data_IF_430429822734
#
_entry.id   IF_430429822734
#
_cell.length_a   1.000
_cell.length_b   1.000
_cell.length_c   1.000
_cell.angle_alpha   90.00
_cell.angle_beta   90.00
_cell.angle_gamma   90.00
#
_symmetry.space_group_name_H-M   'P 1'
#
loop_
_entity.id
_entity.type
_entity.pdbx_description
1 polymer ?
#
# COMPACT_ATOMS: atom_id res chain seq x y z
N UNK A 1 30.12 0.39 61.44
CA UNK A 1 30.79 -1.12 60.06
C UNK A 1 29.38 -0.77 59.36
N UNK A 2 29.00 0.07 58.23
CA UNK A 2 27.35 -0.29 57.35
C UNK A 2 28.10 -1.24 56.28
N UNK A 3 27.18 -2.46 56.15
CA UNK A 3 27.91 -3.13 54.85
C UNK A 3 26.48 -2.76 53.91
N UNK A 4 26.68 -2.68 52.57
CA UNK A 4 25.45 -2.11 51.30
C UNK A 4 25.56 -3.58 50.71
N UNK A 5 24.63 -4.22 50.59
CA UNK A 5 24.31 -5.22 49.52
C UNK A 5 24.08 -4.28 48.06
N UNK A 6 24.77 -5.23 47.04
CA UNK A 6 24.65 -4.44 45.92
C UNK A 6 23.54 -5.10 45.45
N UNK A 7 22.58 -5.08 44.91
CA UNK A 7 21.05 -5.77 44.06
C UNK A 7 21.88 -5.68 42.87
N UNK A 8 22.37 -6.63 42.15
CA UNK A 8 22.26 -6.51 40.86
C UNK A 8 20.89 -6.91 40.53
N UNK A 9 19.92 -5.95 39.26
CA UNK A 9 19.35 -6.66 38.52
C UNK A 9 19.56 -7.04 37.25
N UNK A 10 19.84 -8.13 36.85
CA UNK A 10 19.84 -8.73 35.10
C UNK A 10 18.58 -8.19 34.72
N UNK A 11 18.39 -6.49 33.71
CA UNK A 11 18.28 -6.34 32.74
C UNK A 11 18.22 -7.28 31.19
N UNK A 12 16.86 -8.44 31.28
CA UNK A 12 17.10 -9.63 30.20
C UNK A 12 16.10 -8.51 29.39
N UNK A 13 17.23 -7.57 28.19
CA UNK A 13 16.07 -6.98 26.97
C UNK A 13 15.86 -8.44 25.74
N UNK A 14 14.82 -8.58 26.01
CA UNK A 14 14.21 -9.00 24.29
C UNK A 14 14.31 -7.94 23.26
N UNK A 15 15.19 -7.98 22.56
CA UNK A 15 14.86 -7.35 21.55
C UNK A 15 14.20 -8.02 20.57
N UNK A 16 12.67 -7.73 20.39
CA UNK A 16 11.55 -7.62 19.19
C UNK A 16 12.17 -7.22 18.32
N UNK A 17 12.76 -8.03 17.18
CA UNK A 17 13.14 -7.65 15.76
C UNK A 17 11.73 -7.05 15.35
N UNK A 18 11.51 -5.37 14.89
CA UNK A 18 10.06 -5.48 14.33
C UNK A 18 10.59 -5.37 13.10
N UNK A 19 10.40 -6.69 12.05
CA UNK A 19 10.47 -6.62 10.78
C UNK A 19 10.68 -5.29 10.22
N UNK A 20 11.38 -4.16 9.98
CA UNK A 20 10.86 -3.38 9.02
C UNK A 20 11.34 -3.67 7.57
N UNK A 21 10.08 -3.48 6.69
CA UNK A 21 10.07 -3.84 5.31
C UNK A 21 10.34 -4.60 4.58
N UNK A 22 9.75 -4.98 3.51
CA UNK A 22 10.03 -6.18 2.70
C UNK A 22 11.19 -5.79 1.68
N UNK A 23 12.03 -6.12 1.90
CA UNK A 23 13.30 -6.16 0.74
C UNK A 23 12.55 -6.79 -0.02
N UNK A 24 13.18 -6.29 -1.62
CA UNK A 24 12.25 -6.78 -2.89
C UNK A 24 12.68 -8.12 -3.07
N UNK A 25 13.40 -8.97 -2.41
CA UNK A 25 13.17 -10.34 -2.23
C UNK A 25 12.25 -11.31 -1.18
N UNK A 26 11.83 -10.44 -0.28
CA UNK A 26 10.22 -10.74 0.51
C UNK A 26 8.98 -10.88 0.47
N UNK A 27 8.62 -10.11 -1.20
CA UNK A 27 7.28 -9.88 -1.11
C UNK A 27 6.54 -10.87 -0.82
N UNK A 28 5.36 -10.91 0.33
CA UNK A 28 4.55 -11.31 0.59
C UNK A 28 2.95 -10.78 1.07
N UNK A 29 2.22 -11.35 -0.19
CA UNK A 29 0.77 -11.18 0.26
C UNK A 29 0.32 -11.06 1.87
N UNK A 30 0.83 -11.75 2.46
CA UNK A 30 0.95 -12.51 3.88
C UNK A 30 0.88 -11.22 5.03
N UNK A 31 2.16 -10.60 4.59
CA UNK A 31 2.45 -9.39 5.51
C UNK A 31 1.89 -8.19 5.06
N UNK A 32 1.02 -8.04 4.02
CA UNK A 32 -0.62 -6.60 4.48
C UNK A 32 -1.01 -6.69 5.03
N UNK A 33 -0.98 -7.90 6.06
CA UNK A 33 -1.92 -8.20 7.54
C UNK A 33 -1.80 -6.71 8.27
N UNK A 34 -0.10 -6.85 8.61
CA UNK A 34 0.70 -5.94 9.25
C UNK A 34 1.52 -5.07 9.34
N UNK A 35 1.55 -4.93 7.79
CA UNK A 35 2.31 -3.55 6.87
C UNK A 35 1.92 -2.49 7.79
N UNK A 36 3.26 -1.89 8.09
CA UNK A 36 3.36 -0.59 8.50
C UNK A 36 3.72 0.53 7.28
N UNK A 37 3.47 1.96 7.55
CA UNK A 37 3.91 2.53 7.00
C UNK A 37 5.26 2.86 6.68
N UNK A 38 6.09 2.98 5.54
CA UNK A 38 7.55 2.92 6.08
C UNK A 38 7.68 4.37 5.56
N UNK A 39 6.79 4.97 4.70
CA UNK A 39 7.27 6.76 4.13
C UNK A 39 6.10 7.63 4.52
N UNK A 40 6.62 8.58 4.81
CA UNK A 40 5.80 9.88 5.73
C UNK A 40 4.78 9.78 4.55
N UNK A 41 3.11 9.85 4.57
CA UNK A 41 2.26 10.55 3.66
C UNK A 41 1.35 11.10 4.04
N UNK A 42 0.61 11.86 3.16
CA UNK A 42 -0.36 12.89 3.42
C UNK A 42 -1.90 12.09 2.80
N UNK A 43 -3.15 11.85 3.67
CA UNK A 43 -4.38 11.80 3.12
C UNK A 43 -4.88 12.83 1.95
N UNK A 44 -5.38 12.06 1.08
CA UNK A 44 -5.83 12.73 0.18
C UNK A 44 -7.42 12.40 -0.03
N UNK A 45 -7.96 11.39 0.81
CA UNK A 45 -9.38 10.88 0.99
C UNK A 45 -9.44 9.91 -0.52
N UNK A 46 -10.21 9.33 0.07
CA UNK A 46 -11.40 8.27 -1.22
C UNK A 46 -12.10 8.93 -1.91
N UNK A 47 -11.11 8.80 -3.26
CA UNK A 47 -12.50 9.53 -4.53
C UNK A 47 -13.41 8.49 -4.61
N UNK A 48 -13.64 7.19 -4.49
CA UNK A 48 -14.81 5.83 -4.33
C UNK A 48 -14.48 5.50 -3.53
N UNK A 49 -15.75 4.34 -2.64
CA UNK A 49 -15.28 3.48 -1.35
C UNK A 49 -15.44 2.34 -2.54
N UNK A 50 -15.44 1.68 -3.54
CA UNK A 50 -15.52 0.53 -4.21
C UNK A 50 -14.74 -0.49 -3.88
N UNK A 51 -15.01 -1.77 -3.01
CA UNK A 51 -14.23 -2.45 -2.97
C UNK A 51 -13.79 -3.51 -3.83
N UNK A 52 -14.18 -3.51 -5.26
CA UNK A 52 -13.40 -4.10 -6.63
C UNK A 52 -12.27 -3.36 -6.44
N UNK A 53 -11.57 -4.37 -7.04
CA UNK A 53 -10.23 -4.12 -7.38
C UNK A 53 -9.56 -5.27 -8.28
N UNK A 54 -9.90 -4.71 -9.91
CA UNK A 54 -9.39 -5.31 -11.08
C UNK A 54 -8.17 -5.47 -11.16
N UNK A 55 -7.76 -6.27 -12.32
CA UNK A 55 -6.53 -6.37 -12.57
C UNK A 55 -5.88 -6.30 -14.76
N UNK A 56 -4.74 -5.63 -14.96
CA UNK A 56 -4.33 -6.24 -16.17
C UNK A 56 -3.15 -6.52 -16.16
N UNK A 57 -2.77 -7.43 -17.68
CA UNK A 57 -1.49 -7.96 -17.66
C UNK A 57 -0.54 -6.49 -18.58
N UNK A 58 0.56 -6.90 -17.44
CA UNK A 58 1.57 -5.82 -17.69
C UNK A 58 1.99 -6.02 -19.36
N UNK A 59 1.67 -7.21 -20.25
CA UNK A 59 2.03 -7.31 -21.52
C UNK A 59 1.62 -6.68 -22.62
N UNK A 60 0.27 -6.35 -21.65
CA UNK A 60 -0.59 -5.34 -23.28
C UNK A 60 0.05 -3.97 -22.89
N UNK A 61 0.63 -3.63 -21.97
CA UNK A 61 1.51 -1.98 -22.01
C UNK A 61 2.51 -2.27 -22.85
N UNK A 62 2.24 -1.96 -24.27
CA UNK A 62 3.15 -2.54 -25.34
C UNK A 62 4.05 -0.96 -26.10
N UNK A 63 3.35 0.40 -25.55
CA UNK A 63 4.00 1.31 -26.62
C UNK A 63 4.99 1.91 -26.07
N UNK A 64 6.34 1.64 -27.07
CA UNK A 64 7.43 1.42 -26.26
C UNK A 64 8.24 3.16 -25.75
N UNK A 65 7.52 3.90 -26.40
CA UNK A 65 8.15 5.33 -26.11
C UNK A 65 6.99 6.02 -24.69
N UNK A 66 6.29 5.30 -24.65
CA UNK A 66 4.63 5.47 -23.22
C UNK A 66 6.30 5.81 -21.63
N UNK A 67 5.84 6.57 -20.77
CA UNK A 67 6.59 6.98 -19.69
C UNK A 67 5.67 5.36 -18.86
N UNK A 68 4.87 4.69 -19.12
CA UNK A 68 4.34 3.56 -18.35
C UNK A 68 4.94 2.24 -19.07
N UNK A 69 5.60 1.73 -20.20
CA UNK A 69 6.43 1.31 -20.82
C UNK A 69 7.78 1.12 -20.14
N UNK A 70 8.19 2.82 -19.96
CA UNK A 70 9.84 2.52 -19.57
C UNK A 70 9.76 2.21 -18.04
N UNK A 71 8.45 2.77 -17.34
CA UNK A 71 8.64 3.00 -16.12
C UNK A 71 8.52 1.14 -15.46
N UNK A 72 7.63 0.21 -16.14
CA UNK A 72 7.80 -0.88 -15.95
C UNK A 72 8.51 -1.84 -16.21
N UNK A 73 9.68 -1.55 -17.04
CA UNK A 73 10.98 -2.05 -17.27
C UNK A 73 11.98 -1.58 -16.76
N UNK A 74 11.98 -0.41 -15.92
CA UNK A 74 13.22 -0.35 -15.41
C UNK A 74 13.45 0.22 -14.32
N UNK A 75 12.20 -0.10 -13.45
CA UNK A 75 11.51 0.12 -11.60
C UNK A 75 10.93 -1.04 -11.21
N UNK A 76 10.08 -1.83 -11.95
CA UNK A 76 9.56 -2.87 -11.82
C UNK A 76 10.03 -4.31 -11.86
N UNK A 77 10.28 -5.13 -11.16
CA UNK A 77 10.25 -6.26 -10.94
C UNK A 77 9.58 -6.96 -10.54
N UNK A 78 8.95 -8.34 -11.26
CA UNK A 78 7.86 -9.41 -11.19
C UNK A 78 7.97 -10.24 -10.43
N UNK A 79 7.19 -10.38 -9.24
CA UNK A 79 7.07 -11.41 -8.38
C UNK A 79 6.93 -12.98 -9.33
N UNK A 80 7.95 -13.79 -8.90
CA UNK A 80 7.80 -15.27 -9.91
C UNK A 80 6.53 -16.01 -8.60
N UNK A 81 6.07 -15.59 -7.87
CA UNK A 81 5.18 -16.25 -7.17
C UNK A 81 3.80 -16.24 -7.54
N UNK A 82 3.33 -14.84 -7.34
CA UNK A 82 2.11 -14.21 -7.73
C UNK A 82 1.87 -13.56 -8.51
N UNK A 83 2.63 -12.59 -9.04
CA UNK A 83 2.61 -12.10 -10.68
C UNK A 83 2.45 -10.73 -10.30
N UNK A 84 2.81 -10.52 -9.15
CA UNK A 84 2.56 -9.22 -9.14
C UNK A 84 3.84 -8.03 -9.58
N UNK A 85 3.66 -6.77 -9.72
CA UNK A 85 4.76 -6.14 -9.65
C UNK A 85 5.09 -5.06 -8.84
N UNK A 86 6.02 -5.02 -8.23
CA UNK A 86 6.47 -4.20 -7.61
C UNK A 86 8.42 -3.74 -7.99
N UNK A 87 8.03 -2.22 -7.22
CA UNK A 87 9.46 -1.41 -7.34
C UNK A 87 10.20 -1.87 -6.21
N UNK A 88 11.41 -0.91 -5.96
CA UNK A 88 12.57 -1.11 -4.77
C UNK A 88 11.88 -1.28 -3.78
N UNK A 89 11.02 -0.42 -3.07
CA UNK A 89 10.64 -0.24 -2.21
C UNK A 89 9.60 -0.84 -1.80
N UNK A 90 8.95 -1.89 -2.58
CA UNK A 90 7.88 -3.22 -2.32
C UNK A 90 6.34 -2.65 -2.50
N UNK A 91 6.58 -1.30 -2.94
CA UNK A 91 5.31 -0.67 -3.67
C UNK A 91 4.45 -1.59 -5.00
N UNK A 92 3.74 -2.14 -4.84
CA UNK A 92 2.59 -3.00 -5.95
C UNK A 92 1.94 -1.89 -6.95
N UNK A 93 2.30 -2.18 -7.92
CA UNK A 93 1.77 -1.72 -9.68
C UNK A 93 0.40 -1.64 -9.70
N UNK A 94 0.23 -0.40 -9.66
CA UNK A 94 -1.76 -0.52 -10.20
C UNK A 94 -1.27 0.81 -11.35
N UNK A 95 -2.80 0.71 -11.92
CA UNK A 95 -3.26 1.47 -12.95
C UNK A 95 -4.45 2.18 -12.43
N UNK A 96 -4.23 3.60 -12.51
CA UNK A 96 -5.38 4.46 -11.85
C UNK A 96 -5.52 5.65 -12.20
N UNK A 97 -6.44 6.11 -12.04
CA UNK A 97 -7.54 7.21 -12.75
C UNK A 97 -6.36 8.18 -13.03
N UNK A 98 -6.77 9.29 -13.98
CA UNK A 98 -6.26 10.81 -14.07
C UNK A 98 -5.78 11.81 -13.20
N UNK A 99 -6.89 11.22 -12.10
CA UNK A 99 -6.92 12.40 -10.79
C UNK A 99 -5.58 12.06 -9.87
N UNK A 100 -4.97 11.07 -9.83
CA UNK A 100 -4.18 10.33 -9.18
C UNK A 100 -3.00 10.79 -10.49
N UNK A 101 -1.78 11.11 -9.35
CA UNK A 101 -0.43 11.72 -10.08
C UNK A 101 -0.07 11.21 -10.87
N UNK A 102 1.23 11.61 -11.79
CA UNK A 102 1.62 10.75 -12.73
C UNK A 102 2.43 9.41 -12.82
N UNK A 103 2.92 8.69 -13.61
CA UNK A 103 3.39 7.48 -13.42
C UNK A 103 4.82 7.68 -12.41
N UNK A 104 4.74 6.95 -11.34
CA UNK A 104 5.92 6.03 -10.85
C UNK A 104 5.73 7.14 -9.34
N UNK A 105 4.51 7.54 -9.41
CA UNK A 105 3.71 8.28 -7.84
C UNK A 105 2.99 7.06 -7.09
N UNK A 106 3.27 7.13 -5.62
CA UNK A 106 3.75 6.51 -4.50
C UNK A 106 1.92 7.13 -3.84
N UNK A 107 1.25 5.96 -3.33
CA UNK A 107 0.37 5.79 -2.74
C UNK A 107 0.13 4.97 -1.40
N UNK A 108 -0.52 5.16 -0.44
CA UNK A 108 -1.02 3.89 0.46
C UNK A 108 -2.24 4.24 0.35
N UNK A 109 -3.33 2.71 0.18
CA UNK A 109 -4.58 2.18 -0.18
C UNK A 109 -4.84 1.98 1.36
N UNK A 110 -5.80 2.93 2.00
CA UNK A 110 -6.35 2.32 3.40
C UNK A 110 -7.84 1.63 3.10
N UNK A 111 -7.68 0.40 3.75
CA UNK A 111 -9.18 -0.18 3.73
C UNK A 111 -9.91 -0.25 4.86
N UNK A 112 -11.47 -0.41 5.10
CA UNK A 112 -11.84 -0.36 6.00
C UNK A 112 -11.92 -1.55 7.10
N UNK A 113 -10.67 -3.00 6.25
CA UNK A 113 -10.73 -4.30 7.59
C UNK A 113 -9.28 -3.59 8.00
N UNK A 114 -8.58 -2.64 8.08
CA UNK A 114 -7.43 -1.65 8.61
C UNK A 114 -6.22 -2.33 7.49
N UNK A 115 -6.17 -3.20 6.49
CA UNK A 115 -5.26 -3.28 5.73
C UNK A 115 -4.42 -2.29 5.09
N UNK A 116 -3.48 -2.20 5.04
CA UNK A 116 -2.76 -0.72 4.19
C UNK A 116 -1.98 -1.56 2.62
N UNK A 117 -2.36 -1.34 1.75
CA UNK A 117 -1.87 -1.53 0.39
C UNK A 117 -0.66 -0.76 0.35
N UNK A 118 0.49 -0.80 -0.32
CA UNK A 118 1.50 0.07 -0.92
C UNK A 118 1.41 0.13 -2.35
N UNK A 119 1.14 1.03 -2.97
CA UNK A 119 1.14 0.98 -4.75
C UNK A 119 1.84 1.77 -5.02
N UNK A 120 2.05 1.59 -6.44
CA UNK A 120 2.71 3.02 -7.07
C UNK A 120 2.48 3.10 -8.19
N UNK A 121 1.66 4.08 -9.16
CA UNK A 121 1.13 4.36 -10.04
C UNK A 121 1.70 4.25 -11.86
N UNK A 122 1.59 2.52 -12.24
CA UNK A 122 2.12 2.04 -13.50
C UNK A 122 1.87 2.67 -14.57
N UNK A 123 0.35 2.51 -14.73
CA UNK A 123 -0.46 2.97 -15.49
C UNK A 123 -1.73 3.96 -15.67
N UNK A 124 -2.04 3.98 -16.48
CA UNK A 124 -3.11 5.26 -16.29
C UNK A 124 -4.58 4.68 -16.92
N UNK A 125 -5.41 4.43 -16.27
CA UNK A 125 -7.14 4.70 -16.94
C UNK A 125 -7.28 5.28 -18.08
N UNK A 126 -7.93 5.01 -19.06
CA UNK A 126 -8.17 6.08 -19.85
C UNK A 126 -9.13 6.88 -19.70
N UNK A 127 -9.37 7.99 -20.17
CA UNK A 127 -10.45 9.13 -19.66
C UNK A 127 -11.88 8.58 -19.78
N UNK A 128 -11.88 8.01 -20.90
CA UNK A 128 -13.27 7.40 -21.73
C UNK A 128 -13.92 6.36 -20.37
N UNK A 129 -12.61 5.63 -19.80
CA UNK A 129 -12.98 4.39 -19.03
C UNK A 129 -13.17 4.90 -17.46
N UNK A 130 -12.27 6.01 -17.29
CA UNK A 130 -13.00 7.13 -16.08
C UNK A 130 -13.03 7.86 -16.06
N UNK A 131 -14.25 8.25 -16.30
CA UNK A 131 -14.92 9.96 -16.88
C UNK A 131 -14.61 10.84 -15.85
N UNK A 132 -14.73 10.38 -14.48
CA UNK A 132 -14.92 11.24 -12.94
C UNK A 132 -13.19 11.23 -12.69
N UNK A 133 -12.24 10.66 -13.66
CA UNK A 133 -10.66 10.75 -13.25
C UNK A 133 -10.12 9.65 -12.04
N UNK A 134 -11.26 8.91 -11.32
CA UNK A 134 -11.15 8.26 -10.30
C UNK A 134 -11.27 6.81 -10.45
N UNK A 135 -12.69 6.34 -11.01
CA UNK A 135 -13.17 5.18 -10.66
C UNK A 135 -13.06 4.46 -12.48
N UNK A 136 -13.54 3.32 -12.36
CA UNK A 136 -13.65 2.50 -14.02
C UNK A 136 -15.20 2.89 -13.82
N UNK A 137 -15.58 3.21 -14.88
CA UNK A 137 -16.80 3.28 -15.09
C UNK A 137 -18.29 2.24 -15.43
N UNK A 138 -17.38 0.92 -15.58
CA UNK A 138 -17.96 -0.42 -15.53
C UNK A 138 -18.30 -0.90 -14.56
N UNK A 139 -17.42 -0.57 -13.13
CA UNK A 139 -17.32 -1.40 -12.03
C UNK A 139 -17.35 -0.65 -11.07
N UNK A 140 -16.77 0.49 -10.98
CA UNK A 140 -16.37 1.56 -10.21
C UNK A 140 -15.57 1.04 -9.00
N UNK A 141 -14.06 0.26 -10.20
CA UNK A 141 -12.90 -0.12 -9.46
C UNK A 141 -12.18 1.15 -9.46
N UNK A 142 -11.35 1.50 -8.76
CA UNK A 142 -10.52 2.59 -8.38
C UNK A 142 -9.02 2.04 -8.86
N UNK A 143 -8.56 0.98 -8.50
CA UNK A 143 -7.28 0.03 -8.49
C UNK A 143 -7.70 -1.16 -9.31
N UNK A 144 -6.65 -0.96 -10.30
CA UNK A 144 -6.46 -1.96 -11.39
C UNK A 144 -5.26 -2.69 -10.82
N UNK A 145 -4.96 -3.52 -10.39
CA UNK A 145 -3.30 -4.42 -10.54
C UNK A 145 -3.11 -4.46 -11.65
N UNK A 146 -1.76 -4.37 -12.00
CA UNK A 146 -0.89 -4.48 -13.50
C UNK A 146 -0.04 -5.64 -12.60
N UNK A 147 -0.30 -7.01 -13.55
CA UNK A 147 0.31 -8.25 -13.03
C UNK A 147 0.85 -9.14 -14.03
N UNK A 148 1.70 -9.80 -13.96
CA UNK A 148 1.76 -11.11 -14.90
C UNK A 148 0.38 -12.53 -15.04
N UNK A 149 -0.09 -11.82 -15.53
CA UNK A 149 -1.34 -13.19 -15.25
C UNK A 149 -1.41 -14.38 -15.76
N UNK A 150 -0.71 -15.21 -16.25
CA UNK A 150 0.07 -16.33 -16.18
C UNK A 150 0.34 -17.01 -14.96
N UNK A 151 1.26 -16.24 -14.02
CA UNK A 151 1.70 -16.42 -12.45
C UNK A 151 0.61 -16.42 -11.59
N UNK A 152 0.02 -15.44 -11.82
CA UNK A 152 -1.30 -15.22 -11.10
C UNK A 152 -2.53 -15.93 -11.23
N UNK A 153 -2.53 -16.89 -12.54
CA UNK A 153 -3.77 -17.65 -12.92
C UNK A 153 -3.13 -19.24 -11.74
N UNK A 154 -1.73 -18.84 -11.84
CA UNK A 154 -1.37 -20.33 -11.52
C UNK A 154 -1.25 -20.09 -9.49
N UNK A 155 -0.79 -19.00 -9.54
CA UNK A 155 -0.83 -19.01 -7.95
C UNK A 155 -2.51 -18.44 -6.98
N UNK A 156 -3.13 -17.50 -7.81
CA UNK A 156 -4.59 -17.57 -6.79
C UNK A 156 -5.09 -18.48 -7.61
N UNK A 157 -5.13 -19.00 -8.14
CA UNK A 157 -6.31 -20.06 -9.01
C UNK A 157 -7.18 -19.73 -10.53
N UNK A 158 -7.05 -20.30 -11.20
CA UNK A 158 -7.85 -19.78 -12.36
C UNK A 158 -9.70 -20.46 -12.49
N UNK A 159 -9.38 -21.11 -11.42
CA UNK A 159 -11.06 -21.95 -10.89
C UNK A 159 -11.70 -21.58 -9.66
N UNK A 160 -10.71 -20.71 -8.79
CA UNK A 160 -11.31 -20.53 -7.60
C UNK A 160 -12.15 -19.32 -7.28
N UNK A 161 -11.95 -18.46 -8.24
CA UNK A 161 -12.11 -16.96 -8.35
C UNK A 161 -12.09 -16.06 -7.13
N UNK A 162 -10.58 -16.17 -7.23
CA UNK A 162 -10.00 -14.90 -6.50
C UNK A 162 -9.21 -14.15 -7.46
N UNK A 163 -8.58 -14.52 -7.95
CA UNK A 163 -8.09 -13.67 -9.40
C UNK A 163 -8.95 -13.34 -10.77
N UNK A 164 -9.20 -14.79 -11.39
CA UNK A 164 -10.13 -15.07 -12.63
C UNK A 164 -11.52 -14.46 -12.43
N UNK A 165 -11.80 -14.17 -11.60
CA UNK A 165 -13.04 -13.58 -11.55
C UNK A 165 -13.13 -11.76 -11.89
N UNK A 166 -11.90 -11.33 -11.87
CA UNK A 166 -11.37 -10.01 -12.21
C UNK A 166 -11.46 -9.04 -10.97
N UNK A 167 -11.33 -9.46 -10.02
CA UNK A 167 -11.73 -9.33 -8.54
C UNK A 167 -11.10 -9.84 -7.76
N UNK A 168 -9.70 -9.26 -7.04
CA UNK A 168 -9.28 -9.59 -5.99
C UNK A 168 -9.60 -8.64 -4.80
N UNK A 169 -10.47 -8.47 -4.67
CA UNK A 169 -11.18 -8.41 -2.99
C UNK A 169 -11.95 -9.62 -2.49
N UNK A 170 -11.72 -10.61 -3.13
CA UNK A 170 -11.81 -12.24 -2.65
C UNK A 170 -10.72 -12.59 -1.89
N UNK A 171 -9.74 -12.03 -1.93
CA UNK A 171 -8.07 -12.81 -1.54
C UNK A 171 -8.51 -11.60 -0.28
N UNK A 172 -7.82 -12.73 0.68
CA UNK A 172 -8.22 -12.14 2.36
C UNK A 172 -7.38 -11.01 2.72
N UNK A 173 -6.25 -10.94 2.07
CA UNK A 173 -5.12 -9.43 2.47
C UNK A 173 -5.31 -8.87 1.24
N UNK A 174 -6.41 -8.52 0.62
CA UNK A 174 -6.88 -7.58 -0.15
C UNK A 174 -8.68 -7.16 -0.13
N UNK A 175 -9.35 -7.79 1.08
CA UNK A 175 -10.48 -7.26 0.81
C UNK A 175 -10.77 -6.03 1.61
N UNK A 176 -11.78 -5.30 1.46
CA UNK A 176 -11.97 -4.48 1.94
C UNK A 176 -12.73 -3.37 0.82
N UNK A 177 -13.69 -2.07 1.49
CA UNK A 177 -13.85 -1.06 1.51
C UNK A 177 -12.80 -0.04 1.29
N UNK A 178 -12.60 0.88 0.37
CA UNK A 178 -11.16 1.61 0.36
C UNK A 178 -11.97 3.03 0.71
N UNK A 179 -11.22 3.23 2.25
CA UNK A 179 -11.51 4.87 2.75
C UNK A 179 -10.38 5.94 3.24
N UNK A 180 -9.12 5.14 2.44
CA UNK A 180 -8.54 6.35 2.21
C UNK A 180 -7.19 6.06 1.18
N UNK A 181 -6.96 6.94 0.38
CA UNK A 181 -5.93 6.76 -0.52
C UNK A 181 -4.98 8.17 0.67
N UNK A 182 -3.37 7.77 0.77
CA UNK A 182 -2.54 8.71 1.45
C UNK A 182 -1.63 8.82 0.40
N UNK A 183 -0.75 10.31 -0.30
CA UNK A 183 -0.15 10.35 -1.54
C UNK A 183 1.44 10.12 -0.20
N UNK A 184 2.27 9.34 -0.81
CA UNK A 184 3.57 8.87 -0.25
C UNK A 184 4.57 10.57 -0.60
N UNK A 185 4.99 10.58 1.03
CA UNK A 185 6.53 11.54 0.60
C UNK A 185 7.69 10.64 0.06
N UNK A 186 8.85 11.70 -0.17
CA UNK A 186 9.85 11.04 -0.15
C UNK A 186 10.91 10.91 0.91
N UNK A 187 9.95 10.86 1.80
CA UNK A 187 11.02 10.38 3.88
C UNK A 187 10.43 9.69 4.10
N UNK A 188 11.29 8.84 4.98
CA UNK A 188 11.08 7.73 5.42
C UNK A 188 10.68 7.99 7.10
N UNK A 189 9.79 7.29 7.72
CA UNK A 189 9.25 7.48 9.04
C UNK A 189 10.64 6.88 9.75
N UNK A 190 11.16 7.95 10.69
CA UNK A 190 12.34 7.81 11.44
C UNK A 190 11.90 6.25 12.70
N UNK A 191 12.55 5.16 12.78
CA UNK A 191 12.23 4.02 13.50
C UNK A 191 11.94 4.39 15.03
N UNK A 192 10.70 4.55 15.50
CA UNK A 192 10.02 4.73 16.69
C UNK A 192 9.25 5.79 16.18
N UNK A 193 8.45 6.00 15.29
CA UNK A 193 7.73 7.25 15.57
C UNK A 193 6.31 6.57 14.79
N UNK A 194 5.15 6.61 15.99
CA UNK A 194 3.77 6.15 14.64
C UNK A 194 3.03 7.52 14.88
N UNK A 195 2.69 8.14 13.80
CA UNK A 195 1.48 9.08 13.32
C UNK A 195 0.03 8.20 13.26
N UNK A 196 -0.44 8.51 14.04
CA UNK A 196 -1.85 8.41 14.70
C UNK A 196 -2.45 9.59 13.92
N UNK A 197 -3.24 9.78 12.72
CA UNK A 197 -4.24 10.26 12.38
C UNK A 197 -5.91 10.31 12.45
N UNK A 198 -5.84 10.65 13.83
CA UNK A 198 -7.23 11.03 14.14
C UNK A 198 -8.04 11.67 13.54
N UNK A 199 -9.32 10.87 12.87
CA UNK A 199 -10.55 11.63 12.02
C UNK A 199 -11.08 12.82 12.92
N UNK A 200 -10.76 13.60 13.27
CA UNK A 200 -11.52 14.83 13.88
C UNK A 200 -12.91 15.42 13.16
N UNK A 201 -14.04 14.69 13.56
CA UNK A 201 -15.11 14.94 13.07
C UNK A 201 -15.43 16.69 13.48
N UNK A 202 -15.51 17.25 12.16
CA UNK A 202 -16.08 19.10 11.96
C UNK A 202 -17.01 19.26 12.54
N UNK A 203 -16.00 20.15 13.82
CA UNK A 203 -17.37 21.57 14.60
C UNK A 203 -16.08 22.14 15.37
N UNK A 204 -16.36 23.18 14.52
CA UNK A 204 -15.83 24.18 15.90
C UNK A 204 -14.33 24.66 16.31
N UNK A 205 -13.73 25.58 15.36
CA UNK A 205 -13.02 26.85 15.83
C UNK A 205 -12.47 26.60 17.11
N UNK A 206 -11.10 26.95 16.97
CA UNK A 206 -9.76 27.63 17.60
C UNK A 206 -8.47 26.89 16.89
N UNK A 207 -7.27 27.56 17.11
CA UNK A 207 -6.36 27.68 16.85
C UNK A 207 -5.48 26.30 17.62
N UNK A 208 -5.73 25.20 16.64
CA UNK A 208 -4.78 23.56 16.66
C UNK A 208 -3.64 24.01 16.51
N UNK A 209 -2.69 24.15 17.76
CA UNK A 209 -1.43 23.86 17.74
C UNK A 209 -1.18 22.45 18.07
N UNK A 210 -0.20 21.87 17.05
CA UNK A 210 0.34 20.32 16.47
C UNK A 210 0.65 19.64 17.73
N UNK A 211 -0.11 18.77 18.25
CA UNK A 211 0.01 18.85 20.03
C UNK A 211 0.80 17.43 19.74
N UNK A 212 2.36 17.28 19.47
CA UNK A 212 3.45 15.92 19.60
C UNK A 212 3.10 15.39 20.98
N UNK A 213 2.16 14.06 21.11
CA UNK A 213 2.52 13.53 22.46
C UNK A 213 3.75 12.29 21.96
N UNK A 214 4.89 12.26 22.25
CA UNK A 214 5.78 11.72 22.60
C UNK A 214 5.01 10.40 23.42
N UNK A 215 4.33 9.50 23.07
CA UNK A 215 4.37 7.99 23.46
C UNK A 215 5.87 7.52 23.96
N UNK A 216 6.23 7.45 25.13
CA UNK A 216 7.11 6.60 25.35
C UNK A 216 6.49 5.02 25.82
N UNK A 217 6.08 4.68 24.71
CA UNK A 217 5.68 2.91 24.66
C UNK A 217 7.09 2.05 25.57
N UNK A 218 6.84 2.16 26.85
CA UNK A 218 7.80 0.68 27.46
C UNK A 218 7.07 -0.49 27.31
N UNK A 219 7.60 -1.28 26.99
CA UNK A 219 7.71 -2.81 27.58
C UNK A 219 7.91 -4.07 26.81
#
# INVERSE_FOLDING_TARGET
MKTAKAIQAAALAAVMLMSSGFKSDEFSLTALKDYQREFKSTSIGACNTSSTKTYEDYRMITAPDSRQYWHIRNHMTVDEETGFLYDEDGFIGVALGYLFGEIGTRYYIVLDTGIIIPVVKIDAKASVDASDGCSANLNASVIEFVIDSDRAAEYFGANNGYASYGNFNNYEYLNGNIVDFELVLDEKIEDGIIYEHTLEDETVTEEVSDEVRIVRGGY
#
